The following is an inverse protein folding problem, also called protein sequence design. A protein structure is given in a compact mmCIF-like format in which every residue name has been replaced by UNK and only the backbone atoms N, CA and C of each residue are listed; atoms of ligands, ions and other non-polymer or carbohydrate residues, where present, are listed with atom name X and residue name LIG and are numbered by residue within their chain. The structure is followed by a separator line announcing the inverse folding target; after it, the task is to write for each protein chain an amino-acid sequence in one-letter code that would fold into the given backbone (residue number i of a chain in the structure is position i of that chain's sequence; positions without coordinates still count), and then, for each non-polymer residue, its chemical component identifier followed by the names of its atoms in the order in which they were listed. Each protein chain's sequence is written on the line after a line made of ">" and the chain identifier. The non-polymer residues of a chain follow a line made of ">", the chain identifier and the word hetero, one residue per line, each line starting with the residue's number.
data_IF_034811897121
#
_entry.id   IF_034811897121
#
_cell.length_a   1.000
_cell.length_b   1.000
_cell.length_c   1.000
_cell.angle_alpha   90.00
_cell.angle_beta   90.00
_cell.angle_gamma   90.00
#
_symmetry.space_group_name_H-M   'P 1'
#
loop_
_entity.id
_entity.type
_entity.pdbx_description
1 polymer ?
#
# COMPACT_ATOMS: atom_id res chain seq x y z
N UNK A 1 -4.34 18.84 -9.64
CA UNK A 1 -5.78 17.91 -8.93
C UNK A 1 -6.90 19.23 -7.93
N UNK A 2 -7.82 19.41 -8.01
CA UNK A 2 -8.52 20.58 -7.45
C UNK A 2 -9.47 20.07 -7.08
N UNK A 3 -9.44 19.94 -4.72
CA UNK A 3 -10.68 18.95 -3.97
C UNK A 3 -11.04 20.56 -3.21
N UNK A 4 -12.28 19.87 -3.63
CA UNK A 4 -13.69 21.10 -2.91
C UNK A 4 -14.26 20.39 -1.43
N UNK A 5 -13.51 19.81 -0.61
CA UNK A 5 -14.61 18.79 0.06
C UNK A 5 -14.26 19.52 1.80
N UNK A 6 -15.08 19.71 2.17
CA UNK A 6 -15.35 19.92 3.57
C UNK A 6 -14.68 19.17 4.53
N UNK A 7 -13.69 19.16 5.18
CA UNK A 7 -12.62 17.59 6.22
C UNK A 7 -13.34 18.13 7.83
N UNK A 8 -13.48 16.81 8.29
CA UNK A 8 -13.70 17.08 9.97
C UNK A 8 -12.17 16.44 10.52
N UNK A 9 -11.86 17.69 11.32
CA UNK A 9 -11.03 16.88 12.33
C UNK A 9 -9.21 16.37 11.05
N UNK A 10 -8.56 15.23 11.80
CA UNK A 10 -7.32 14.47 11.57
C UNK A 10 -7.32 13.49 10.00
N UNK A 11 -8.61 13.92 8.87
CA UNK A 11 -8.92 13.40 7.91
C UNK A 11 -7.61 13.20 7.19
N UNK A 12 -7.18 11.79 6.74
CA UNK A 12 -6.45 11.69 5.51
C UNK A 12 -7.34 12.42 4.16
N UNK A 13 -6.91 13.43 3.62
CA UNK A 13 -7.36 13.91 2.20
C UNK A 13 -6.59 13.11 0.97
N UNK A 14 -5.67 12.40 1.09
CA UNK A 14 -4.97 11.67 0.28
C UNK A 14 -3.39 10.67 0.39
N UNK A 15 -3.54 10.16 -0.03
CA UNK A 15 -1.83 9.12 -0.01
C UNK A 15 -1.08 9.57 -1.33
N UNK A 16 0.07 9.56 -1.05
CA UNK A 16 1.12 9.33 -2.30
C UNK A 16 2.04 8.64 -2.12
N UNK A 17 2.45 7.30 -2.83
CA UNK A 17 2.92 6.29 -2.88
C UNK A 17 4.21 7.22 -3.64
N UNK A 18 5.23 7.25 -3.36
CA UNK A 18 6.73 7.74 -4.11
C UNK A 18 7.72 6.27 -4.01
N UNK A 19 8.15 5.98 -4.97
CA UNK A 19 9.57 5.57 -5.16
C UNK A 19 10.60 6.33 -5.15
N UNK A 20 11.78 6.28 -4.34
CA UNK A 20 12.78 7.01 -4.72
C UNK A 20 13.67 6.04 -5.53
N UNK A 21 14.38 6.94 -6.52
CA UNK A 21 15.10 6.13 -7.86
C UNK A 21 16.61 6.48 -6.98
N UNK A 22 17.07 7.51 -6.32
CA UNK A 22 17.92 8.26 -5.75
C UNK A 22 18.07 8.52 -4.21
N UNK A 23 19.01 8.41 -3.26
CA UNK A 23 18.83 9.03 -2.01
C UNK A 23 19.01 10.70 -1.86
N UNK A 24 17.85 10.79 -1.66
CA UNK A 24 17.38 12.53 -1.65
C UNK A 24 16.32 12.85 -0.47
N UNK A 25 16.76 14.26 -0.25
CA UNK A 25 15.44 14.35 1.25
C UNK A 25 14.23 14.88 0.62
N UNK A 26 13.22 14.25 1.05
CA UNK A 26 11.96 14.68 0.88
C UNK A 26 11.58 16.09 0.80
N UNK A 27 12.18 16.83 1.54
CA UNK A 27 11.92 17.91 1.98
C UNK A 27 12.63 18.94 0.64
N UNK A 28 13.53 18.11 -0.38
CA UNK A 28 13.95 18.82 -1.36
C UNK A 28 13.02 18.47 -2.39
N UNK A 29 12.87 17.27 -2.86
CA UNK A 29 11.75 16.74 -3.59
C UNK A 29 10.01 16.97 -3.99
N UNK A 30 9.70 17.15 -2.89
CA UNK A 30 8.38 17.71 -2.67
C UNK A 30 8.23 19.24 -2.23
N UNK A 31 7.29 19.32 -2.59
CA UNK A 31 6.91 21.55 -2.22
C UNK A 31 5.03 21.82 -2.69
N UNK A 32 4.99 22.80 -2.06
CA UNK A 32 3.67 22.98 -2.51
C UNK A 32 4.01 24.24 -3.31
N UNK A 33 3.24 24.58 -4.24
CA UNK A 33 3.61 25.39 -5.29
C UNK A 33 2.40 26.29 -5.71
N UNK A 34 2.42 27.28 -6.06
CA UNK A 34 1.01 28.08 -6.51
C UNK A 34 0.89 28.35 -8.58
N UNK A 35 2.05 28.01 -8.98
CA UNK A 35 2.19 27.86 -10.29
C UNK A 35 1.06 27.99 -10.68
N UNK A 36 -0.10 27.03 -11.02
CA UNK A 36 -1.23 26.83 -11.55
C UNK A 36 -2.62 27.10 -10.66
N UNK A 37 -2.17 27.21 -9.53
CA UNK A 37 -3.45 26.98 -8.59
C UNK A 37 -2.94 27.59 -7.20
N UNK A 38 -3.54 28.80 -7.09
CA UNK A 38 -3.21 29.21 -5.25
C UNK A 38 -3.13 27.68 -4.58
N UNK A 39 -2.31 27.90 -3.51
CA UNK A 39 -2.41 26.63 -2.45
C UNK A 39 -3.10 27.12 -1.34
N UNK A 40 -4.04 27.02 -1.02
CA UNK A 40 -4.94 27.87 -0.15
C UNK A 40 -5.62 26.87 0.50
N UNK A 41 -6.18 27.11 2.25
CA UNK A 41 -7.30 26.76 2.50
C UNK A 41 -7.96 27.42 3.74
N UNK A 42 -9.14 26.94 3.71
CA UNK A 42 -10.04 28.03 4.50
C UNK A 42 -10.89 27.33 5.79
N UNK A 43 -10.68 28.04 6.60
CA UNK A 43 -11.13 27.47 7.85
C UNK A 43 -11.75 28.93 8.63
N UNK A 44 -12.77 28.56 8.89
CA UNK A 44 -14.20 28.78 9.72
C UNK A 44 -14.33 30.58 8.74
N UNK A 45 -13.90 30.09 7.09
CA UNK A 45 -13.97 31.52 6.01
C UNK A 45 -13.06 32.43 6.27
N UNK A 46 -11.61 31.62 6.97
CA UNK A 46 -10.45 32.44 6.75
C UNK A 46 -9.31 32.16 6.32
N UNK A 47 -8.99 32.44 5.07
CA UNK A 47 -7.84 31.58 4.28
C UNK A 47 -6.04 31.49 4.96
N UNK A 48 -6.29 30.10 5.10
CA UNK A 48 -4.91 30.17 5.69
C UNK A 48 -3.74 29.53 4.40
N UNK A 49 -2.71 29.55 4.80
CA UNK A 49 -1.32 29.33 3.86
C UNK A 49 -1.34 28.27 4.28
N UNK A 50 -1.10 26.99 2.67
CA UNK A 50 -0.80 25.61 2.97
C UNK A 50 0.57 25.52 3.03
N UNK A 51 1.38 25.20 3.82
CA UNK A 51 2.55 24.24 3.98
C UNK A 51 2.87 22.44 4.34
N UNK A 52 3.77 22.18 3.70
CA UNK A 52 4.64 20.94 3.77
C UNK A 52 5.31 21.24 5.34
N UNK A 53 5.27 20.19 6.54
CA UNK A 53 6.11 20.73 7.20
C UNK A 53 6.96 19.07 7.11
N UNK A 54 7.92 18.63 7.37
CA UNK A 54 8.10 17.49 7.02
C UNK A 54 9.08 17.54 8.65
N UNK A 55 7.46 17.29 9.55
CA UNK A 55 8.55 16.87 10.87
C UNK A 55 9.23 15.52 10.81
N UNK A 56 10.01 15.93 11.38
CA UNK A 56 11.29 14.32 11.78
C UNK A 56 10.42 13.72 13.30
N UNK A 57 8.79 13.54 12.71
CA UNK A 57 8.11 12.58 13.24
C UNK A 57 9.09 11.32 12.66
N UNK A 58 9.21 10.76 13.76
CA UNK A 58 9.19 9.00 13.59
C UNK A 58 8.55 8.65 12.87
N UNK A 59 8.58 8.33 11.39
CA UNK A 59 7.48 7.71 10.86
C UNK A 59 7.90 6.24 11.80
N UNK A 60 6.19 5.78 12.56
CA UNK A 60 6.16 4.76 12.97
C UNK A 60 6.93 3.64 12.38
N UNK A 61 8.30 3.42 13.21
CA UNK A 61 8.82 2.82 12.66
C UNK A 61 8.51 1.20 11.92
N UNK A 62 9.26 0.71 10.82
CA UNK A 62 8.47 -0.04 9.73
C UNK A 62 7.51 -0.88 9.57
N UNK A 63 6.17 -0.35 9.91
CA UNK A 63 5.30 -1.22 10.38
C UNK A 63 4.69 -2.38 9.75
N UNK A 64 4.57 -3.36 10.03
CA UNK A 64 3.90 -4.48 8.90
C UNK A 64 2.67 -4.48 8.20
N UNK A 65 2.57 -3.96 6.90
CA UNK A 65 1.32 -3.92 6.50
C UNK A 65 0.87 -4.58 5.62
N UNK A 66 0.49 -5.49 5.49
CA UNK A 66 -0.40 -6.09 3.82
C UNK A 66 -1.19 -5.33 3.29
N UNK A 67 -0.85 -4.83 1.76
CA UNK A 67 -1.74 -4.18 0.77
C UNK A 67 -2.69 -5.00 -0.10
N UNK A 68 -3.63 -4.31 0.10
CA UNK A 68 -4.33 -4.84 -1.57
C UNK A 68 -3.64 -5.47 -2.74
N UNK A 69 -3.63 -6.73 -2.99
CA UNK A 69 -3.21 -7.01 -4.30
C UNK A 69 -4.18 -6.01 -5.42
N UNK A 70 -2.86 -5.67 -6.51
CA UNK A 70 -3.42 -5.18 -7.55
C UNK A 70 -2.69 -5.56 -9.01
N UNK A 71 -3.70 -5.60 -9.72
CA UNK A 71 -5.15 -5.36 -10.23
C UNK A 71 -5.92 -6.46 -8.70
N UNK A 72 -6.77 -5.80 -8.07
CA UNK A 72 -8.26 -6.92 -7.86
C UNK A 72 -9.61 -6.31 -8.45
N UNK A 73 -10.32 -6.29 -9.21
CA UNK A 73 -10.35 -8.29 -9.69
C UNK A 73 -8.97 -7.74 -10.61
N UNK A 74 -8.81 -9.85 -11.19
CA UNK A 74 -7.41 -9.17 -11.86
C UNK A 74 -7.76 -11.07 -12.92
N UNK A 75 -7.11 -10.87 -14.04
CA UNK A 75 -7.69 -12.02 -14.68
C UNK A 75 -6.12 -12.92 -15.03
N UNK A 76 -5.12 -12.51 -15.68
CA UNK A 76 -3.90 -13.27 -15.54
C UNK A 76 -2.87 -12.58 -14.52
N UNK A 77 -2.18 -12.18 -13.73
CA UNK A 77 -1.85 -11.55 -13.44
C UNK A 77 -2.06 -10.29 -12.06
N UNK A 78 -1.35 -10.50 -11.17
CA UNK A 78 -1.94 -9.27 -9.49
C UNK A 78 -0.50 -9.29 -8.99
N UNK A 79 -0.14 -8.30 -8.13
CA UNK A 79 0.93 -7.88 -7.38
C UNK A 79 0.27 -8.31 -6.24
N UNK A 80 1.00 -8.76 -5.28
CA UNK A 80 0.79 -8.91 -3.92
C UNK A 80 1.92 -8.20 -2.94
N UNK A 81 1.65 -7.20 -2.43
CA UNK A 81 2.67 -5.96 -1.30
C UNK A 81 2.46 -5.97 -0.04
N UNK A 82 3.68 -5.91 0.49
CA UNK A 82 3.07 -5.91 1.82
C UNK A 82 4.78 -5.20 2.08
N UNK A 83 4.92 -4.57 3.38
CA UNK A 83 5.93 -4.05 4.21
C UNK A 83 6.26 -4.72 5.50
N UNK A 84 7.31 -4.89 5.63
CA UNK A 84 8.00 -5.45 6.82
C UNK A 84 9.17 -4.74 7.23
N UNK A 85 8.77 -4.95 9.07
CA UNK A 85 9.76 -3.98 9.89
C UNK A 85 11.17 -4.07 9.47
N UNK A 86 11.32 -5.41 9.59
CA UNK A 86 12.71 -5.82 9.35
C UNK A 86 12.73 -6.76 8.60
N UNK A 87 14.11 -7.25 7.93
CA UNK A 87 14.34 -8.31 7.00
C UNK A 87 13.79 -9.79 7.49
N UNK A 88 12.52 -10.83 7.06
CA UNK A 88 12.76 -11.68 7.62
C UNK A 88 12.09 -12.56 6.51
N UNK A 89 12.34 -13.93 6.71
CA UNK A 89 11.68 -14.74 5.96
C UNK A 89 10.09 -14.76 6.17
N UNK A 90 9.48 -14.82 5.34
CA UNK A 90 7.60 -14.79 5.15
C UNK A 90 7.06 -15.88 4.15
N UNK A 91 6.40 -16.15 4.71
CA UNK A 91 5.01 -17.39 3.82
C UNK A 91 4.31 -16.53 3.42
N UNK A 92 3.97 -16.27 1.85
CA UNK A 92 2.51 -16.19 1.51
C UNK A 92 1.37 -17.49 1.32
N UNK A 93 0.16 -17.50 2.07
CA UNK A 93 -0.31 -18.29 1.91
C UNK A 93 -1.57 -18.18 1.02
N UNK A 94 -2.40 -18.79 0.11
CA UNK A 94 -3.68 -18.30 -0.83
C UNK A 94 -4.43 -19.40 -0.63
N UNK A 95 -5.51 -19.35 -0.21
CA UNK A 95 -6.81 -20.53 -0.14
C UNK A 95 -8.09 -19.87 -0.73
N UNK A 96 -8.71 -21.02 -1.14
CA UNK A 96 -10.17 -20.51 -2.00
C UNK A 96 -11.18 -20.20 -0.84
N UNK A 97 -12.43 -20.21 -1.25
CA UNK A 97 -13.75 -19.52 -0.61
C UNK A 97 -13.78 -20.60 0.55
N UNK A 98 -13.37 -22.09 0.31
CA UNK A 98 -13.66 -23.21 1.07
C UNK A 98 -12.37 -23.39 1.66
N UNK A 99 -11.59 -22.27 2.25
CA UNK A 99 -10.17 -22.75 3.47
C UNK A 99 -9.28 -23.45 2.35
N UNK A 100 -9.46 -24.59 1.39
CA UNK A 100 -8.14 -25.40 0.73
C UNK A 100 -7.00 -24.47 0.31
N UNK A 101 -5.87 -25.07 0.71
CA UNK A 101 -4.87 -24.38 0.26
C UNK A 101 -4.49 -24.34 -1.64
N UNK A 102 -4.42 -23.51 -1.61
CA UNK A 102 -4.13 -22.97 -3.43
C UNK A 102 -2.68 -23.52 -3.26
N UNK A 103 -2.00 -22.15 -3.21
CA UNK A 103 -0.31 -21.98 -3.26
C UNK A 103 0.42 -21.38 -2.06
N UNK A 104 1.10 -21.86 -1.62
CA UNK A 104 2.61 -21.53 -0.85
C UNK A 104 3.45 -21.14 -1.56
N UNK A 105 4.14 -19.83 -1.07
CA UNK A 105 5.24 -19.20 -1.25
C UNK A 105 5.80 -19.05 0.06
N UNK A 106 7.58 -19.31 -0.17
CA UNK A 106 8.34 -19.30 0.96
C UNK A 106 9.52 -18.45 0.21
N UNK A 107 9.86 -17.38 0.88
CA UNK A 107 10.81 -16.39 0.52
C UNK A 107 11.35 -15.63 1.62
N UNK A 108 12.86 -15.03 0.93
CA UNK A 108 13.34 -14.48 2.34
C UNK A 108 13.23 -12.79 1.74
N UNK A 109 12.53 -11.75 2.54
CA UNK A 109 11.97 -10.74 2.45
C UNK A 109 13.28 -9.17 3.17
N UNK A 110 13.00 -8.02 2.24
CA UNK A 110 14.00 -7.21 3.07
C UNK A 110 13.14 -6.31 3.44
N UNK A 111 13.57 -5.53 4.90
CA UNK A 111 12.70 -4.41 5.55
C UNK A 111 12.37 -3.15 4.74
N UNK A 112 10.98 -3.19 4.65
CA UNK A 112 10.61 -1.90 3.86
C UNK A 112 9.26 -3.09 2.57
N UNK A 113 9.04 -2.26 2.07
CA UNK A 113 8.13 -2.49 0.99
C UNK A 113 8.57 -3.87 -0.10
N UNK A 114 7.79 -4.79 -0.21
CA UNK A 114 8.12 -6.33 -1.14
C UNK A 114 6.95 -6.16 -1.67
N UNK A 115 7.24 -6.92 -3.00
CA UNK A 115 6.33 -7.58 -3.46
C UNK A 115 6.31 -8.91 -4.04
N UNK A 116 5.03 -9.34 -4.75
CA UNK A 116 5.38 -10.94 -4.92
C UNK A 116 4.33 -11.03 -6.17
N UNK A 117 4.77 -11.27 -7.36
CA UNK A 117 3.79 -11.57 -8.68
C UNK A 117 3.11 -12.67 -8.66
N UNK A 118 1.78 -12.91 -8.67
CA UNK A 118 0.83 -13.67 -8.80
C UNK A 118 0.52 -14.22 -10.13
N UNK A 119 0.45 -15.39 -10.47
CA UNK A 119 -0.40 -15.46 -12.06
C UNK A 119 -1.52 -16.56 -11.71
N UNK A 120 -2.42 -16.47 -12.62
CA UNK A 120 -3.83 -17.16 -13.00
C UNK A 120 -3.04 -18.51 -13.06
N UNK A 121 -2.14 -19.01 -13.34
CA UNK A 121 -1.62 -20.42 -13.06
C UNK A 121 -0.83 -20.99 -12.27
N UNK A 122 -0.70 -19.96 -11.22
CA UNK A 122 -0.55 -20.86 -9.71
C UNK A 122 -1.16 -21.01 -9.13
N UNK A 123 -2.63 -20.68 -9.54
CA UNK A 123 -4.00 -20.87 -8.78
C UNK A 123 -4.51 -21.90 -9.42
N UNK A 124 -3.75 -22.94 -10.38
CA UNK A 124 -4.28 -24.09 -10.59
C UNK A 124 -5.80 -23.90 -11.60
N UNK A 125 -6.16 -22.85 -11.94
CA UNK A 125 -7.12 -22.36 -12.80
C UNK A 125 -8.60 -22.11 -11.79
N UNK A 126 -8.06 -21.87 -10.48
CA UNK A 126 -9.46 -22.07 -9.78
C UNK A 126 -9.57 -20.17 -9.71
N UNK A 127 -10.83 -19.84 -9.89
CA UNK A 127 -11.26 -18.59 -9.71
C UNK A 127 -12.63 -17.96 -9.05
N UNK A 128 -13.08 -16.78 -8.95
CA UNK A 128 -13.77 -16.59 -7.85
C UNK A 128 -13.03 -15.69 -6.45
N UNK A 129 -13.53 -15.78 -5.47
CA UNK A 129 -12.93 -14.98 -4.15
C UNK A 129 -11.76 -15.83 -3.88
N UNK A 130 -10.98 -15.34 -3.14
CA UNK A 130 -9.62 -16.61 -2.66
C UNK A 130 -9.30 -15.30 -1.49
N UNK A 131 -8.74 -15.72 -0.64
CA UNK A 131 -7.85 -15.23 0.55
C UNK A 131 -6.57 -15.48 0.05
N UNK A 132 -6.20 -14.24 0.30
CA UNK A 132 -3.72 -14.12 1.12
C UNK A 132 -3.34 -14.21 2.13
N UNK A 133 -2.64 -14.90 2.59
CA UNK A 133 -2.46 -14.27 4.25
C UNK A 133 -0.55 -14.46 3.96
N UNK A 134 0.03 -13.44 4.31
CA UNK A 134 1.39 -13.12 4.46
C UNK A 134 1.63 -13.30 6.18
N UNK A 135 2.85 -13.91 6.10
CA UNK A 135 3.05 -14.45 7.72
C UNK A 135 4.64 -14.58 7.56
N UNK A 136 5.55 -13.43 8.69
CA UNK A 136 6.34 -13.47 9.07
C UNK A 136 6.86 -13.07 10.58
N UNK A 137 7.46 -14.11 10.94
CA UNK A 137 7.47 -13.99 12.38
C UNK A 137 6.44 -13.83 13.16
N UNK A 138 6.25 -13.27 13.97
CA UNK A 138 4.98 -12.24 14.71
C UNK A 138 4.23 -11.85 13.89
N UNK A 139 4.34 -11.60 12.25
CA UNK A 139 3.71 -10.41 12.16
C UNK A 139 2.41 -11.92 11.36
N UNK A 140 1.38 -11.24 11.05
CA UNK A 140 0.13 -12.20 10.20
C UNK A 140 -1.04 -11.09 9.75
N UNK A 141 -1.17 -10.83 8.43
CA UNK A 141 -2.50 -10.76 8.06
C UNK A 141 -2.94 -10.97 6.98
N UNK A 142 -4.18 -11.13 6.76
CA UNK A 142 -5.22 -11.51 5.40
C UNK A 142 -5.68 -10.75 4.75
N UNK A 143 -6.01 -11.01 3.83
CA UNK A 143 -6.69 -9.68 2.34
C UNK A 143 -7.37 -10.80 1.21
N UNK A 144 -8.40 -10.31 0.98
CA UNK A 144 -8.87 -11.38 -0.35
C UNK A 144 -8.79 -10.58 -1.53
N UNK A 145 -8.93 -11.47 -2.89
CA UNK A 145 -8.60 -11.13 -4.12
C UNK A 145 -9.85 -12.06 -4.69
N UNK A 146 -9.99 -11.00 -6.28
CA UNK A 146 -10.77 -11.80 -6.84
C UNK A 146 -10.46 -12.24 -7.95
N UNK A 147 -10.21 -13.59 -8.81
CA UNK A 147 -9.75 -14.13 -9.90
C UNK A 147 -11.02 -14.08 -10.85
N UNK A 148 -10.92 -13.29 -12.07
CA UNK A 148 -11.94 -13.47 -12.91
C UNK A 148 -11.61 -14.50 -14.19
N UNK A 149 -12.85 -15.27 -14.24
CA UNK A 149 -12.23 -16.30 -15.36
C UNK A 149 -11.89 -15.76 -16.54
#
# INVERSE_FOLDING_TARGET
>A
MAWNDELAGDAVLFSLVIQATEDQMLSEALGINSRYTMAEAYRNGQTTDLGIEFTQGWAAGPVFELYQNTPNPFEEVTMISFNLPQANEATITIRDAAGRLIKRINGDYAAGYNTVQLTKRDLQGASGVMSYTVEAGDYKATRQMVVVQ
#
